data_IF_738818827205
#
_entry.id   IF_738818827205
#
_cell.length_a   1.000
_cell.length_b   1.000
_cell.length_c   1.000
_cell.angle_alpha   90.00
_cell.angle_beta   90.00
_cell.angle_gamma   90.00
#
_symmetry.space_group_name_H-M   'P 1'
#
loop_
_entity.id
_entity.type
_entity.pdbx_description
1 polymer ?
#
# COMPACT_ATOMS: atom_id res chain seq x y z
N UNK A 1 -25.04 -48.70 -36.55
CA UNK A 1 -25.00 -49.03 -35.23
C UNK A 1 -24.22 -47.12 -34.89
N UNK A 2 -24.52 -45.61 -35.32
CA UNK A 2 -24.01 -44.99 -35.46
C UNK A 2 -23.97 -44.20 -33.87
N UNK A 3 -23.15 -44.03 -33.20
CA UNK A 3 -23.26 -43.58 -31.90
C UNK A 3 -22.76 -42.09 -31.86
N UNK A 4 -23.78 -41.20 -31.76
CA UNK A 4 -23.96 -40.08 -31.49
C UNK A 4 -23.37 -39.20 -30.05
N UNK A 5 -21.66 -38.94 -30.42
CA UNK A 5 -21.30 -38.39 -28.74
C UNK A 5 -22.02 -37.29 -28.76
N UNK A 6 -22.98 -36.88 -28.38
CA UNK A 6 -23.10 -35.18 -27.68
C UNK A 6 -22.17 -34.76 -26.58
N UNK A 7 -21.01 -33.91 -27.15
CA UNK A 7 -20.51 -33.55 -26.46
C UNK A 7 -21.15 -32.11 -25.96
N UNK A 8 -21.80 -32.10 -24.30
CA UNK A 8 -22.75 -31.23 -23.98
C UNK A 8 -21.10 -30.06 -23.65
N UNK A 9 -21.20 -28.71 -24.10
CA UNK A 9 -20.43 -28.15 -23.63
C UNK A 9 -20.98 -27.81 -22.11
N UNK A 10 -19.92 -27.99 -21.44
CA UNK A 10 -19.52 -27.46 -20.37
C UNK A 10 -19.20 -26.05 -19.68
N UNK A 11 -20.25 -25.37 -19.61
CA UNK A 11 -20.23 -23.79 -19.60
C UNK A 11 -20.12 -23.46 -18.27
N UNK A 12 -18.10 -23.48 -18.52
CA UNK A 12 -17.49 -22.79 -17.19
C UNK A 12 -18.25 -21.00 -17.07
N UNK A 13 -18.75 -20.89 -16.03
CA UNK A 13 -19.32 -19.62 -15.41
C UNK A 13 -18.27 -19.22 -14.42
N UNK A 14 -17.38 -18.20 -15.26
CA UNK A 14 -16.25 -17.69 -14.15
C UNK A 14 -16.88 -16.25 -13.69
N UNK A 15 -17.12 -16.22 -12.49
CA UNK A 15 -17.58 -15.63 -11.71
C UNK A 15 -16.22 -14.61 -11.26
N UNK A 16 -16.72 -13.67 -11.57
CA UNK A 16 -15.34 -12.35 -11.29
C UNK A 16 -15.30 -12.43 -10.07
N UNK A 17 -14.08 -12.25 -9.19
CA UNK A 17 -13.73 -12.64 -8.12
C UNK A 17 -13.64 -10.59 -7.57
N UNK A 18 -14.97 -10.34 -6.78
CA UNK A 18 -14.77 -8.99 -6.69
C UNK A 18 -13.69 -8.79 -5.67
N UNK A 19 -12.46 -8.03 -6.50
CA UNK A 19 -11.20 -7.85 -5.59
C UNK A 19 -11.67 -6.87 -4.50
N UNK A 20 -12.08 -7.15 -3.89
CA UNK A 20 -11.26 -5.71 -2.01
C UNK A 20 -10.57 -5.09 -2.37
N UNK A 21 -10.77 -3.70 -2.87
CA UNK A 21 -9.91 -2.43 -3.26
C UNK A 21 -9.27 -2.63 -1.71
N UNK A 22 -7.58 -2.85 -2.11
CA UNK A 22 -6.70 -2.58 -1.28
C UNK A 22 -6.07 -1.55 -1.37
N UNK A 23 -5.76 -0.49 -0.10
CA UNK A 23 -5.42 0.48 -0.05
C UNK A 23 -4.05 0.18 0.33
N UNK A 24 -2.93 1.08 -0.07
CA UNK A 24 -1.47 0.84 -0.09
C UNK A 24 -1.25 1.85 0.72
N UNK A 25 -0.17 2.22 1.70
CA UNK A 25 0.19 2.99 2.80
C UNK A 25 1.65 3.76 2.20
N UNK A 26 1.45 5.31 2.17
CA UNK A 26 2.91 5.91 2.02
C UNK A 26 3.33 6.60 3.33
N UNK A 27 4.03 6.45 3.61
CA UNK A 27 4.75 7.04 5.39
C UNK A 27 5.17 8.54 4.75
N UNK A 28 5.09 9.28 5.59
CA UNK A 28 5.86 10.47 5.48
C UNK A 28 6.86 10.90 5.54
N UNK A 29 7.92 9.63 5.14
CA UNK A 29 9.60 10.16 5.44
C UNK A 29 9.45 9.03 4.46
N UNK A 30 8.37 8.53 3.23
CA UNK A 30 8.61 8.10 2.40
C UNK A 30 9.76 9.15 1.17
N UNK A 31 10.55 8.52 0.38
CA UNK A 31 11.30 9.38 -1.08
C UNK A 31 10.57 9.63 -1.58
N UNK A 32 9.40 9.28 -1.73
CA UNK A 32 8.85 9.86 -3.16
C UNK A 32 7.87 11.00 -2.71
N UNK A 33 7.76 11.40 -1.53
CA UNK A 33 7.41 12.55 -0.83
C UNK A 33 8.08 13.81 -1.32
N UNK A 34 7.94 14.57 -1.91
CA UNK A 34 8.92 16.31 -1.80
C UNK A 34 8.32 17.19 -1.20
N UNK A 35 9.06 17.75 0.22
CA UNK A 35 9.05 18.61 0.57
C UNK A 35 9.91 20.02 0.39
N UNK A 36 9.07 20.91 0.74
CA UNK A 36 9.57 22.65 0.20
C UNK A 36 9.34 23.62 1.37
N UNK A 37 10.16 24.68 1.64
CA UNK A 37 11.59 24.86 0.69
C UNK A 37 12.43 23.58 1.87
N UNK A 38 12.94 22.80 0.82
CA UNK A 38 14.24 21.81 1.47
C UNK A 38 15.62 23.07 1.68
N UNK A 39 16.29 22.93 2.67
CA UNK A 39 16.25 21.68 3.86
C UNK A 39 15.97 22.75 5.34
N UNK A 40 15.11 22.11 5.68
CA UNK A 40 15.03 22.54 7.31
C UNK A 40 13.29 23.11 7.90
N UNK A 41 12.53 23.34 6.86
CA UNK A 41 11.30 24.02 7.29
C UNK A 41 10.02 22.90 7.72
N UNK A 42 10.66 21.60 7.02
CA UNK A 42 10.12 20.57 7.94
C UNK A 42 10.45 19.46 8.56
N UNK A 43 10.42 19.26 10.00
CA UNK A 43 10.82 18.65 11.00
C UNK A 43 9.79 16.86 11.31
N UNK A 44 11.19 16.04 10.98
CA UNK A 44 10.43 14.15 10.95
C UNK A 44 10.72 14.02 12.48
N UNK A 45 9.23 14.21 13.21
CA UNK A 45 9.58 13.62 14.52
C UNK A 45 8.87 12.13 14.82
N UNK A 46 9.70 11.67 15.91
CA UNK A 46 8.90 9.77 15.75
C UNK A 46 7.94 10.52 17.35
N UNK A 47 7.40 9.53 17.99
CA UNK A 47 6.00 9.54 19.02
C UNK A 47 6.50 10.81 20.48
N UNK A 48 7.31 11.51 19.95
CA UNK A 48 7.30 12.86 20.79
C UNK A 48 5.77 13.48 20.94
N UNK A 49 5.62 14.54 21.99
CA UNK A 49 4.56 15.02 22.81
C UNK A 49 3.83 15.71 21.63
N UNK A 50 4.10 15.61 20.38
CA UNK A 50 3.63 16.58 19.18
C UNK A 50 2.93 15.48 18.63
N UNK A 51 2.61 14.13 18.18
CA UNK A 51 1.84 13.69 17.80
C UNK A 51 1.62 12.15 18.61
N UNK A 52 0.42 11.75 18.88
CA UNK A 52 0.24 10.54 19.02
C UNK A 52 0.63 8.91 18.00
N UNK A 53 0.84 7.92 18.76
CA UNK A 53 1.27 6.62 18.15
C UNK A 53 1.55 6.99 16.45
N UNK A 54 2.30 7.48 15.80
CA UNK A 54 2.25 7.50 14.41
C UNK A 54 2.44 5.84 13.66
N UNK A 55 2.49 6.11 12.60
CA UNK A 55 2.36 4.77 11.56
C UNK A 55 4.07 4.52 11.43
N UNK A 56 4.75 3.63 11.47
CA UNK A 56 6.37 3.45 11.22
C UNK A 56 7.11 4.00 12.19
N UNK A 57 6.44 5.23 13.07
CA UNK A 57 6.85 6.09 14.29
C UNK A 57 7.63 6.80 14.21
N UNK A 58 6.95 7.96 12.46
CA UNK A 58 7.39 9.29 12.11
C UNK A 58 6.42 9.70 11.91
N UNK A 59 6.37 11.37 11.76
CA UNK A 59 5.57 12.32 10.94
C UNK A 59 6.12 13.55 10.96
N UNK A 60 5.56 13.69 9.23
CA UNK A 60 6.49 15.41 8.74
C UNK A 60 5.78 16.48 9.55
N UNK A 61 6.15 17.29 10.35
CA UNK A 61 5.39 18.84 10.66
C UNK A 61 5.75 20.12 10.24
N UNK A 62 5.29 21.14 9.65
CA UNK A 62 5.97 21.94 9.33
C UNK A 62 4.74 23.33 9.89
N UNK A 63 5.40 24.41 10.44
CA UNK A 63 4.45 25.79 11.06
C UNK A 63 4.90 26.73 10.38
N UNK A 64 5.77 26.40 9.71
CA UNK A 64 6.36 27.66 8.28
C UNK A 64 5.23 28.03 7.33
N UNK A 65 4.63 29.14 7.54
CA UNK A 65 3.60 29.71 6.27
C UNK A 65 4.02 29.54 5.03
N UNK A 66 3.17 28.87 4.17
CA UNK A 66 3.21 29.00 3.21
C UNK A 66 3.99 27.51 3.00
N UNK A 67 4.69 26.83 3.64
CA UNK A 67 5.40 25.75 3.40
C UNK A 67 4.56 24.65 2.93
N UNK A 68 4.81 23.52 1.68
CA UNK A 68 4.41 22.78 1.11
C UNK A 68 4.94 21.35 1.07
N UNK A 69 4.10 20.20 0.85
CA UNK A 69 4.58 18.93 0.86
C UNK A 69 3.82 18.70 -0.33
N UNK A 70 4.35 17.66 -1.69
CA UNK A 70 3.61 17.50 -2.79
C UNK A 70 3.88 16.13 -3.14
N UNK A 71 2.80 15.28 -2.92
CA UNK A 71 2.99 13.99 -3.88
C UNK A 71 2.01 13.74 -5.11
N UNK A 72 2.98 12.73 -5.99
CA UNK A 72 2.00 12.21 -7.14
C UNK A 72 2.16 10.59 -7.04
N UNK A 73 0.69 9.75 -7.31
CA UNK A 73 0.54 8.53 -7.53
C UNK A 73 -0.56 8.45 -8.82
N UNK A 74 -0.56 6.92 -8.72
CA UNK A 74 -1.21 6.50 -10.25
C UNK A 74 -2.61 5.50 -9.04
N UNK A 75 -3.85 6.05 -8.84
CA UNK A 75 -4.61 5.54 -7.73
C UNK A 75 -5.89 6.10 -8.24
N UNK A 76 -7.22 5.37 -7.49
CA UNK A 76 -8.84 5.57 -7.55
C UNK A 76 -9.57 6.39 -6.72
N UNK A 77 -8.45 6.43 -5.70
CA UNK A 77 -8.75 6.49 -4.18
C UNK A 77 -7.54 7.42 -3.31
N UNK A 78 -7.51 8.15 -2.64
CA UNK A 78 -6.73 8.56 -1.74
C UNK A 78 -7.17 9.05 -0.63
N UNK A 79 -6.34 9.15 0.44
CA UNK A 79 -7.07 9.11 2.32
C UNK A 79 -5.61 10.24 3.21
N UNK A 80 -5.18 11.27 3.31
CA UNK A 80 -4.80 11.97 4.17
C UNK A 80 -5.14 11.55 5.57
N UNK A 81 -3.99 11.21 6.28
CA UNK A 81 -3.97 11.09 7.72
C UNK A 81 -2.91 11.47 8.80
N UNK A 82 -3.28 12.20 10.04
CA UNK A 82 -2.08 12.97 10.64
C UNK A 82 -2.56 12.51 12.35
N UNK A 83 -1.52 13.00 13.13
CA UNK A 83 -2.17 12.68 14.45
C UNK A 83 -3.00 13.68 14.80
N UNK A 84 -3.49 13.87 16.13
CA UNK A 84 -4.32 14.96 16.41
C UNK A 84 -2.92 15.79 17.88
N UNK A 85 -3.49 16.99 17.88
CA UNK A 85 -2.32 17.54 19.06
C UNK A 85 -3.01 18.83 19.28
N UNK A 86 -2.87 19.56 20.23
CA UNK A 86 -3.37 21.26 20.82
C UNK A 86 -2.34 22.48 19.71
N UNK A 87 -1.20 21.48 19.59
CA UNK A 87 -0.12 22.30 18.94
C UNK A 87 -0.29 22.13 16.99
N UNK A 88 -0.91 21.33 16.84
CA UNK A 88 -1.81 20.79 15.22
C UNK A 88 -2.49 22.06 15.04
N UNK A 89 -2.59 22.37 13.86
CA UNK A 89 -3.35 23.50 12.89
C UNK A 89 -4.27 23.07 11.98
N UNK A 90 -4.38 23.96 11.09
CA UNK A 90 -5.14 23.43 9.98
C UNK A 90 -3.96 23.52 8.55
N UNK A 91 -4.10 22.43 7.81
CA UNK A 91 -3.49 22.19 6.10
C UNK A 91 -4.22 22.43 5.17
N UNK A 92 -4.09 23.17 4.04
CA UNK A 92 -4.98 23.44 2.69
C UNK A 92 -4.46 22.37 2.16
N UNK A 93 -5.29 21.46 1.52
CA UNK A 93 -5.24 20.26 0.80
C UNK A 93 -5.63 20.98 -1.27
N UNK A 94 -4.77 20.85 -1.63
CA UNK A 94 -5.40 21.07 -3.09
C UNK A 94 -4.68 19.95 -4.31
N UNK A 95 -5.76 19.59 -4.83
CA UNK A 95 -5.22 18.02 -5.60
C UNK A 95 -6.20 18.60 -6.32
N UNK A 96 -4.81 18.02 -7.74
CA UNK A 96 -4.51 18.31 -8.97
C UNK A 96 -3.93 19.95 -9.70
N UNK A 97 -3.50 20.68 -8.23
CA UNK A 97 -3.70 21.79 -8.77
C UNK A 97 -4.87 22.57 -8.32
N UNK A 98 -5.58 22.32 -7.72
CA UNK A 98 -7.42 22.84 -7.19
C UNK A 98 -7.20 22.45 -5.48
N UNK A 99 -7.45 23.74 -5.23
CA UNK A 99 -8.06 23.88 -3.75
C UNK A 99 -8.81 23.15 -3.65
N UNK A 100 -8.93 21.77 -2.76
CA UNK A 100 -10.19 21.22 -2.25
C UNK A 100 -10.48 21.52 -0.64
N UNK A 101 -10.12 21.52 0.05
CA UNK A 101 -9.98 21.79 1.51
C UNK A 101 -9.54 22.44 2.71
N UNK A 102 -9.44 22.57 3.64
CA UNK A 102 -8.71 23.22 4.74
C UNK A 102 -9.22 22.09 6.08
N UNK A 103 -8.22 21.56 6.61
CA UNK A 103 -8.53 20.26 7.23
C UNK A 103 -7.38 20.55 8.66
N UNK A 104 -8.10 20.71 9.63
CA UNK A 104 -7.76 20.72 11.24
C UNK A 104 -7.13 19.75 12.03
N UNK A 105 -6.08 19.48 12.25
CA UNK A 105 -5.36 18.33 13.26
C UNK A 105 -5.45 19.04 14.90
N UNK A 106 -5.82 20.13 15.07
CA UNK A 106 -6.35 20.59 16.37
C UNK A 106 -7.11 19.83 17.32
N UNK A 107 -6.39 19.31 18.43
CA UNK A 107 -7.19 18.61 19.13
C UNK A 107 -7.05 18.90 20.61
N UNK A 108 -7.78 18.70 21.84
CA UNK A 108 -7.33 19.41 23.34
C UNK A 108 -6.43 18.47 24.06
N UNK A 109 -6.27 17.11 23.54
CA UNK A 109 -5.22 16.77 23.73
C UNK A 109 -4.12 15.65 22.56
N UNK A 110 -3.17 15.33 22.63
CA UNK A 110 -2.52 14.41 21.47
C UNK A 110 -3.49 13.03 21.81
N UNK A 111 -3.69 13.21 20.22
CA UNK A 111 -4.04 11.40 19.74
C UNK A 111 -3.88 10.72 18.76
N UNK A 112 -3.83 9.69 18.32
CA UNK A 112 -3.18 8.37 17.67
C UNK A 112 -3.74 9.54 15.61
N UNK A 113 -3.08 8.87 14.85
CA UNK A 113 -3.70 9.29 13.17
C UNK A 113 -4.77 8.96 13.16
N UNK A 114 -5.43 10.33 12.55
CA UNK A 114 -6.72 8.68 12.15
C UNK A 114 -6.68 10.41 10.76
N UNK A 115 -7.62 9.71 9.68
CA UNK A 115 -8.15 10.12 8.38
C UNK A 115 -8.68 11.47 8.68
N UNK A 116 -7.82 12.45 8.21
CA UNK A 116 -8.08 13.91 7.66
C UNK A 116 -8.97 14.39 6.65
N UNK A 117 -8.86 13.55 5.66
CA UNK A 117 -9.50 13.99 4.32
C UNK A 117 -9.26 12.94 3.45
N UNK A 118 -10.60 12.77 2.55
CA UNK A 118 -10.34 11.83 2.04
C UNK A 118 -11.26 11.93 0.19
N UNK A 119 -10.90 11.65 -0.70
CA UNK A 119 -10.92 11.58 -2.05
C UNK A 119 -11.20 10.31 -2.89
N UNK A 120 -12.35 9.83 -3.81
CA UNK A 120 -12.14 8.98 -4.75
C UNK A 120 -12.45 9.57 -5.95
N UNK A 121 -11.71 8.95 -7.06
CA UNK A 121 -11.02 9.79 -8.32
C UNK A 121 -11.02 8.52 -9.18
N UNK A 122 -11.49 9.27 -10.54
CA UNK A 122 -11.02 8.13 -11.46
C UNK A 122 -9.75 7.73 -11.28
N UNK A 123 -9.60 6.15 -11.78
CA UNK A 123 -8.15 5.86 -11.65
C UNK A 123 -6.76 6.20 -12.71
N UNK A 124 -5.95 6.65 -12.50
CA UNK A 124 -5.06 7.42 -13.19
C UNK A 124 -4.42 8.30 -11.98
N UNK A 125 -3.05 9.21 -13.07
CA UNK A 125 -2.22 9.78 -12.35
C UNK A 125 -2.95 11.04 -11.31
N UNK A 126 -2.51 11.75 -10.32
CA UNK A 126 -2.61 12.53 -9.50
C UNK A 126 -1.97 12.90 -8.89
N UNK A 127 -2.03 14.05 -8.43
CA UNK A 127 -1.18 15.15 -7.26
C UNK A 127 -2.11 15.29 -6.04
N UNK A 128 -1.79 15.30 -5.23
CA UNK A 128 -1.69 15.53 -3.95
C UNK A 128 -0.70 16.59 -3.23
N UNK A 129 -1.04 18.17 -2.99
CA UNK A 129 -0.59 18.89 -1.96
C UNK A 129 -0.84 19.72 -0.78
N UNK A 130 -0.31 19.47 0.32
CA UNK A 130 -0.95 19.85 1.53
C UNK A 130 0.35 21.15 1.40
N UNK A 131 -0.50 22.14 2.49
CA UNK A 131 0.42 23.76 2.00
C UNK A 131 -0.15 23.79 3.66
N UNK A 132 0.93 24.31 4.41
CA UNK A 132 0.80 25.30 5.57
C UNK A 132 0.14 26.88 4.80
N UNK A 133 -1.35 26.77 5.93
CA UNK A 133 -1.66 28.28 5.78
C UNK A 133 -0.66 29.74 6.09
N UNK A 134 -1.20 30.29 5.44
CA UNK A 134 -0.51 31.72 5.40
C UNK A 134 -0.64 32.16 6.80
N UNK A 135 -1.83 32.21 7.94
CA UNK A 135 -2.46 32.26 9.02
C UNK A 135 -2.91 31.35 9.58
N UNK A 136 -0.91 30.82 9.74
CA UNK A 136 -1.23 29.19 10.44
C UNK A 136 -1.28 29.94 11.78
N UNK A 137 -0.86 30.57 12.82
CA UNK A 137 -0.73 30.88 13.94
C UNK A 137 0.58 30.23 14.64
N UNK A 138 1.30 29.58 13.92
CA UNK A 138 2.39 29.12 14.48
C UNK A 138 2.27 27.89 14.59
N UNK A 139 0.83 26.85 14.65
CA UNK A 139 0.28 25.59 14.70
C UNK A 139 1.01 24.45 13.78
N UNK A 140 1.29 23.15 13.94
CA UNK A 140 1.59 22.51 13.50
C UNK A 140 0.78 22.19 11.73
N UNK A 141 1.06 22.15 10.59
CA UNK A 141 0.44 21.35 9.45
C UNK A 141 0.99 19.90 9.73
N UNK A 142 0.48 18.83 9.74
CA UNK A 142 1.54 17.65 9.92
C UNK A 142 0.98 16.25 9.20
N UNK A 143 1.90 15.43 8.77
CA UNK A 143 1.44 14.36 7.70
C UNK A 143 2.47 13.44 8.52
N UNK A 144 1.32 12.35 8.79
CA UNK A 144 1.38 10.73 9.16
C UNK A 144 1.63 9.78 7.99
N UNK A 145 0.71 9.71 7.08
CA UNK A 145 0.53 8.87 6.12
C UNK A 145 -0.16 9.24 4.96
N UNK A 146 -0.28 9.02 3.51
CA UNK A 146 -0.97 8.90 2.79
C UNK A 146 -1.31 7.33 2.39
N UNK A 147 -3.05 7.27 2.71
CA UNK A 147 -3.42 6.01 2.17
C UNK A 147 -3.69 6.49 0.53
N UNK A 148 -3.78 5.37 -0.22
CA UNK A 148 -4.09 5.31 -2.09
C UNK A 148 -4.61 3.96 -2.13
N UNK A 149 -5.76 3.84 -3.05
CA UNK A 149 -6.20 2.78 -3.77
C UNK A 149 -5.64 2.85 -5.30
N UNK A 150 -4.98 1.80 -5.54
CA UNK A 150 -3.96 2.18 -6.74
C UNK A 150 -5.51 1.59 -7.96
N UNK A 151 -4.80 2.57 -9.07
CA UNK A 151 -5.45 2.81 -10.29
C UNK A 151 -6.23 0.83 -10.60
N UNK A 152 -7.15 0.24 -10.54
CA UNK A 152 -7.16 -1.09 -11.16
C UNK A 152 -7.84 -0.04 -12.50
N UNK A 153 -7.53 -0.43 -13.76
CA UNK A 153 -7.82 -0.92 -15.01
C UNK A 153 -9.12 -2.15 -14.32
N UNK A 154 -10.23 -2.01 -14.78
CA UNK A 154 -11.34 -2.72 -14.71
C UNK A 154 -11.45 -4.28 -15.78
N UNK A 155 -10.07 -4.24 -16.65
CA UNK A 155 -10.56 -4.80 -17.42
C UNK A 155 -11.42 -5.81 -18.03
N UNK A 156 -12.49 -4.75 -18.36
CA UNK A 156 -13.59 -5.15 -19.33
C UNK A 156 -12.96 -4.06 -20.80
N UNK A 157 -11.60 -4.36 -21.42
CA UNK A 157 -11.44 -4.12 -22.84
C UNK A 157 -12.73 -5.32 -23.36
N UNK A 158 -13.86 -4.64 -23.93
CA UNK A 158 -14.37 -5.16 -25.26
C UNK A 158 -13.08 -5.70 -26.15
N UNK A 159 -13.50 -6.98 -26.85
CA UNK A 159 -12.52 -7.36 -27.23
C UNK A 159 -11.81 -7.24 -28.38
N UNK A 160 -11.38 -5.75 -28.67
CA UNK A 160 -11.46 -5.09 -30.17
C UNK A 160 -10.06 -4.42 -30.24
N UNK A 161 -9.50 -4.32 -29.50
CA UNK A 161 -8.36 -3.74 -29.92
C UNK A 161 -6.80 -4.88 -28.76
N UNK A 162 -5.94 -5.40 -30.34
CA UNK A 162 -4.81 -5.67 -29.64
C UNK A 162 -3.45 -5.40 -29.62
N UNK A 163 -3.80 -4.74 -28.12
CA UNK A 163 -2.35 -4.09 -27.37
C UNK A 163 -2.08 -5.44 -26.16
N UNK A 164 -1.11 -5.16 -25.70
CA UNK A 164 -0.31 -6.42 -25.10
C UNK A 164 -1.10 -5.97 -23.71
N UNK A 165 -1.54 -6.87 -23.11
CA UNK A 165 -2.24 -6.89 -21.41
C UNK A 165 -1.50 -6.53 -20.41
N UNK A 166 -1.26 -5.87 -19.82
CA UNK A 166 -0.47 -5.62 -18.51
C UNK A 166 -0.74 -6.36 -17.42
N UNK A 167 -0.66 -7.09 -16.55
CA UNK A 167 -0.48 -7.73 -15.32
C UNK A 167 -0.21 -7.24 -14.67
N UNK A 168 -1.01 -5.94 -14.46
CA UNK A 168 -0.74 -4.97 -12.58
C UNK A 168 -1.08 -5.69 -11.48
N UNK A 169 -0.60 -6.75 -11.02
CA UNK A 169 0.04 -7.29 -9.74
C UNK A 169 1.75 -7.09 -9.06
N UNK A 170 1.10 -5.31 -9.17
CA UNK A 170 2.65 -4.79 -8.82
C UNK A 170 2.66 -4.73 -7.00
N UNK A 171 3.28 -5.92 -6.51
CA UNK A 171 3.68 -5.41 -5.40
C UNK A 171 4.92 -4.57 -5.80
N UNK A 172 5.80 -3.89 -4.23
CA UNK A 172 6.54 -2.73 -4.40
C UNK A 172 7.24 -3.33 -4.91
N UNK A 173 8.47 -3.35 -6.12
CA UNK A 173 9.58 -3.81 -6.44
C UNK A 173 10.23 -3.41 -5.89
N UNK A 174 11.61 -4.18 -4.99
CA UNK A 174 12.95 -3.79 -4.01
C UNK A 174 13.86 -4.07 -5.32
N UNK A 175 14.18 -2.70 -5.79
CA UNK A 175 15.49 -2.94 -6.18
C UNK A 175 17.34 -2.82 -5.75
N UNK A 176 17.54 -4.03 -6.36
CA UNK A 176 18.72 -4.05 -5.76
C UNK A 176 19.35 -4.41 -7.29
N UNK A 177 19.88 -3.43 -7.60
CA UNK A 177 21.22 -3.76 -8.44
C UNK A 177 21.16 -4.55 -9.33
N UNK A 178 20.84 -3.81 -10.55
CA UNK A 178 20.71 -3.82 -12.18
C UNK A 178 20.71 -5.48 -13.03
N UNK A 179 20.32 -6.58 -12.40
CA UNK A 179 20.65 -7.95 -12.68
C UNK A 179 18.76 -8.33 -12.42
N UNK A 180 18.50 -8.61 -13.90
CA UNK A 180 17.24 -9.53 -14.10
C UNK A 180 16.81 -10.92 -13.65
N UNK A 181 16.23 -11.33 -12.26
CA UNK A 181 15.92 -12.11 -11.65
C UNK A 181 14.98 -12.96 -12.37
N UNK A 182 15.50 -14.41 -13.06
CA UNK A 182 14.37 -15.17 -13.22
C UNK A 182 13.54 -15.87 -12.48
N UNK A 183 12.09 -15.33 -12.70
CA UNK A 183 11.04 -15.87 -11.70
C UNK A 183 10.63 -17.64 -12.22
N UNK A 184 11.58 -18.33 -11.52
CA UNK A 184 10.95 -19.65 -11.16
C UNK A 184 11.23 -20.17 -9.92
N UNK A 185 11.42 -19.30 -9.10
CA UNK A 185 11.66 -19.42 -7.36
C UNK A 185 10.87 -18.98 -6.46
N UNK A 186 9.50 -18.61 -6.81
CA UNK A 186 8.91 -18.31 -5.42
C UNK A 186 7.51 -18.88 -5.33
N UNK A 187 7.22 -20.07 -5.50
CA UNK A 187 6.34 -20.80 -4.63
C UNK A 187 6.52 -22.20 -4.07
N UNK A 188 7.50 -21.63 -2.73
CA UNK A 188 7.76 -22.49 -1.79
C UNK A 188 7.52 -21.72 -0.66
N UNK A 189 7.17 -21.89 0.33
CA UNK A 189 6.21 -21.61 1.91
C UNK A 189 4.83 -21.34 1.88
N UNK A 190 3.88 -21.88 1.46
CA UNK A 190 2.75 -21.67 2.56
C UNK A 190 1.31 -22.76 2.10
N UNK A 191 1.63 -23.90 1.35
CA UNK A 191 0.96 -25.07 1.42
C UNK A 191 1.74 -26.40 1.75
N UNK A 192 2.10 -27.02 2.89
CA UNK A 192 2.51 -28.30 2.86
C UNK A 192 2.93 -28.65 4.75
N UNK A 193 2.41 -28.17 5.36
CA UNK A 193 1.96 -28.61 6.68
C UNK A 193 1.16 -29.94 6.81
N UNK A 194 1.56 -30.70 6.69
CA UNK A 194 0.12 -31.76 7.36
C UNK A 194 0.64 -33.54 6.63
N UNK A 195 1.30 -33.79 5.51
CA UNK A 195 1.16 -35.12 5.23
C UNK A 195 2.76 -35.44 5.41
N UNK A 196 4.10 -35.00 5.02
CA UNK A 196 4.99 -34.98 4.91
C UNK A 196 6.50 -35.80 5.99
N UNK A 197 5.68 -35.12 7.30
CA UNK A 197 5.85 -35.89 8.95
C UNK A 197 6.44 -37.09 9.20
N UNK A 198 4.94 -37.58 8.60
CA UNK A 198 4.81 -39.17 8.87
C UNK A 198 5.35 -40.14 8.11
N UNK A 199 5.36 -39.99 6.71
CA UNK A 199 6.78 -40.33 5.41
C UNK A 199 7.86 -40.78 5.75
N UNK A 200 8.55 -39.40 6.61
CA UNK A 200 9.64 -39.31 6.69
C UNK A 200 10.40 -39.80 8.12
N UNK A 201 9.13 -40.03 8.88
CA UNK A 201 9.20 -40.75 10.19
C UNK A 201 9.17 -41.95 9.90
N UNK A 202 8.43 -42.57 9.32
CA UNK A 202 8.21 -43.83 8.31
C UNK A 202 9.78 -44.83 7.54
N UNK A 203 10.14 -43.76 7.26
CA UNK A 203 11.47 -44.02 6.23
C UNK A 203 12.71 -44.51 6.95
N UNK A 204 12.92 -43.69 8.15
CA UNK A 204 13.91 -43.44 9.14
C UNK A 204 13.46 -44.53 10.04
N UNK A 205 12.39 -45.54 10.52
CA UNK A 205 12.11 -46.74 11.11
C UNK A 205 12.49 -47.27 10.26
N UNK A 206 12.38 -47.75 9.08
CA UNK A 206 12.39 -48.78 7.81
C UNK A 206 14.09 -48.77 7.89
N UNK A 207 14.62 -47.32 7.54
CA UNK A 207 16.15 -47.86 7.44
C UNK A 207 16.51 -48.22 9.01
N UNK A 208 16.61 -48.12 10.01
CA UNK A 208 16.70 -48.81 11.25
C UNK A 208 16.70 -50.12 11.70
N UNK A 209 15.55 -50.52 11.25
CA UNK A 209 15.07 -51.91 11.32
C UNK A 209 15.95 -52.63 10.41
N UNK A 210 15.94 -52.32 9.23
CA UNK A 210 17.13 -52.61 8.01
C UNK A 210 18.82 -52.65 8.72
N UNK A 211 19.33 -52.02 9.29
CA UNK A 211 20.96 -51.41 9.70
C UNK A 211 20.39 -52.51 11.05
N UNK A 212 19.40 -52.30 12.15
CA UNK A 212 19.44 -53.71 12.73
C UNK A 212 19.26 -55.01 12.13
N UNK A 213 18.63 -54.86 11.49
CA UNK A 213 18.63 -56.58 11.07
C UNK A 213 20.09 -57.16 10.13
N UNK A 214 20.88 -55.94 10.20
CA UNK A 214 22.35 -56.49 8.82
C UNK A 214 23.60 -56.35 10.18
N UNK A 215 22.86 -56.60 11.55
CA UNK A 215 24.16 -56.56 12.72
C UNK A 215 24.10 -58.22 13.06
N UNK A 216 22.95 -58.45 12.70
CA UNK A 216 22.64 -60.02 13.24
C UNK A 216 22.91 -60.95 12.41
#
# INVERSE_FOLDING_TARGET
MHIFFVICPLLITVRAAVLTPVFLNVDAVDASIAYWPSPGNWTFTGTTNLGGDSYDGKSSLSAVPGAYLTWSFDGSSIEYWSSSSPKHGACKVEFDGVSVASVSANAVAVGPPNMRWSLDVSPGPHTIKLVVPEDNDGLYCALDRFLFRPGQDDGIRDGSDGGPVSNYLALPSISIGGKKLNIKLIIALSVGLGLGIPLLLMCIALCCFCCLRRRE
#
